data_IF_170672477703
#
_entry.id   IF_170672477703
#
_cell.length_a   1.000
_cell.length_b   1.000
_cell.length_c   1.000
_cell.angle_alpha   90.00
_cell.angle_beta   90.00
_cell.angle_gamma   90.00
#
_symmetry.space_group_name_H-M   'P 1'
#
loop_
_entity.id
_entity.type
_entity.pdbx_description
1 polymer ?
#
# COMPACT_ATOMS: atom_id res chain seq x y z
N UNK A 1 15.83 -7.53 -36.35
CA UNK A 1 15.68 -6.82 -35.13
C UNK A 1 15.32 -7.06 -34.29
N UNK A 2 17.14 -7.16 -33.30
CA UNK A 2 16.71 -7.43 -31.73
C UNK A 2 16.37 -6.68 -30.92
N UNK A 3 15.26 -6.50 -30.40
CA UNK A 3 13.90 -5.79 -29.46
C UNK A 3 15.03 -4.90 -28.16
N UNK A 4 15.84 -3.49 -28.48
CA UNK A 4 16.41 -2.90 -27.51
C UNK A 4 15.07 -2.13 -26.45
N UNK A 5 13.88 -3.35 -26.38
CA UNK A 5 12.77 -3.43 -25.22
C UNK A 5 13.16 -3.37 -24.23
N UNK A 6 14.51 -4.30 -23.74
CA UNK A 6 14.53 -4.44 -22.25
C UNK A 6 14.90 -2.96 -20.94
N UNK A 7 15.78 -1.85 -21.58
CA UNK A 7 15.81 -0.98 -20.86
C UNK A 7 14.61 -0.44 -20.56
N UNK A 8 14.02 -0.10 -21.37
CA UNK A 8 12.28 0.84 -21.32
C UNK A 8 11.64 -0.45 -19.87
N UNK A 9 11.38 -1.55 -20.48
CA UNK A 9 11.18 -2.16 -19.09
C UNK A 9 11.08 -1.85 -17.63
N UNK A 10 13.19 -2.54 -17.88
CA UNK A 10 13.39 -1.84 -16.57
C UNK A 10 13.10 -0.55 -15.75
N UNK A 11 13.25 0.17 -16.70
CA UNK A 11 13.15 1.91 -16.53
C UNK A 11 11.68 2.14 -16.10
N UNK A 12 10.74 1.44 -16.88
CA UNK A 12 9.21 1.46 -16.18
C UNK A 12 9.09 0.89 -14.82
N UNK A 13 9.64 -0.60 -14.99
CA UNK A 13 9.79 -1.25 -13.12
C UNK A 13 10.08 -0.32 -12.11
N UNK A 14 10.82 0.50 -12.51
CA UNK A 14 11.64 1.15 -11.29
C UNK A 14 10.95 2.43 -11.20
N UNK A 15 10.14 2.87 -11.76
CA UNK A 15 9.46 4.55 -11.83
C UNK A 15 8.02 3.69 -11.34
N UNK A 16 7.78 2.49 -11.01
CA UNK A 16 6.57 2.37 -10.27
C UNK A 16 6.70 2.28 -8.88
N UNK A 17 8.14 1.74 -8.45
CA UNK A 17 8.74 2.06 -7.24
C UNK A 17 8.06 2.90 -6.02
N UNK A 18 8.64 4.03 -7.15
CA UNK A 18 8.00 5.77 -6.55
C UNK A 18 6.95 5.65 -6.23
N UNK A 19 5.92 4.86 -7.05
CA UNK A 19 4.61 5.03 -7.16
C UNK A 19 4.31 4.49 -6.13
N UNK A 20 4.59 3.10 -5.46
CA UNK A 20 4.06 2.16 -4.66
C UNK A 20 4.16 3.15 -3.04
N UNK A 21 5.05 3.45 -3.51
CA UNK A 21 5.90 4.14 -1.84
C UNK A 21 4.87 5.21 -1.92
N UNK A 22 4.58 5.96 -2.52
CA UNK A 22 3.35 6.93 -2.59
C UNK A 22 2.06 7.06 -1.94
N UNK A 23 1.85 5.59 -2.82
CA UNK A 23 0.35 5.46 -2.70
C UNK A 23 0.29 4.77 -1.11
N UNK A 24 1.42 4.14 -0.62
CA UNK A 24 1.79 3.51 0.84
C UNK A 24 1.41 4.21 2.03
N UNK A 25 2.19 5.68 1.45
CA UNK A 25 1.98 6.66 2.45
C UNK A 25 0.61 6.98 2.43
N UNK A 26 0.10 7.56 1.11
CA UNK A 26 -1.52 7.69 1.69
C UNK A 26 -2.07 6.79 2.35
N UNK A 27 -1.77 5.52 2.39
CA UNK A 27 -2.49 4.63 3.18
C UNK A 27 -2.47 4.93 4.66
N UNK A 28 -1.15 4.92 5.10
CA UNK A 28 -0.57 5.28 6.24
C UNK A 28 -1.15 6.73 6.84
N UNK A 29 -1.23 7.78 5.75
CA UNK A 29 -2.44 8.40 6.36
C UNK A 29 -3.96 8.20 6.43
N UNK A 30 -4.50 7.73 5.50
CA UNK A 30 -5.38 7.48 5.71
C UNK A 30 -5.31 6.65 7.37
N UNK A 31 -4.70 5.78 7.93
CA UNK A 31 -4.97 5.05 9.01
C UNK A 31 -5.10 5.44 9.98
N UNK A 32 -3.86 6.87 9.78
CA UNK A 32 -3.96 7.76 11.04
C UNK A 32 -5.55 8.67 11.47
N UNK A 33 -5.69 9.20 10.38
CA UNK A 33 -6.85 9.95 10.51
C UNK A 33 -8.53 9.37 10.14
N UNK A 34 -8.79 8.28 9.81
CA UNK A 34 -9.88 7.59 9.07
C UNK A 34 -9.90 6.50 10.71
N UNK A 35 -8.70 5.63 11.35
CA UNK A 35 -8.90 4.56 11.98
C UNK A 35 -8.57 5.43 13.64
N UNK A 36 -7.36 5.70 13.66
CA UNK A 36 -6.89 5.77 14.58
C UNK A 36 -7.76 7.55 15.55
N UNK A 37 -8.00 8.87 14.77
CA UNK A 37 -8.58 9.74 14.90
C UNK A 37 -10.54 9.40 15.24
N UNK A 38 -10.83 8.88 14.06
CA UNK A 38 -11.95 8.15 14.17
C UNK A 38 -12.32 7.21 15.28
N UNK A 39 -11.20 6.26 15.92
CA UNK A 39 -11.60 5.50 17.63
C UNK A 39 -11.64 6.84 18.77
N UNK A 40 -10.71 7.73 18.45
CA UNK A 40 -10.93 8.30 19.65
C UNK A 40 -12.06 9.19 19.41
N UNK A 41 -12.52 9.79 18.68
CA UNK A 41 -13.98 10.46 18.20
C UNK A 41 -15.26 9.65 19.20
N UNK A 42 -14.95 8.74 18.64
CA UNK A 42 -16.24 7.27 19.04
C UNK A 42 -15.90 7.49 20.91
N UNK A 43 -14.35 7.27 20.96
CA UNK A 43 -14.20 6.88 22.96
C UNK A 43 -14.71 8.34 23.47
N UNK A 44 -13.81 9.52 23.00
CA UNK A 44 -14.20 10.88 23.95
C UNK A 44 -16.17 11.30 23.41
N UNK A 45 -16.62 10.79 22.65
CA UNK A 45 -18.40 11.47 22.40
C UNK A 45 -18.73 10.50 23.68
N UNK A 46 -19.52 11.72 24.72
CA UNK A 46 -20.39 11.06 25.59
C UNK A 46 -21.66 11.10 25.58
N UNK A 47 -22.07 11.23 24.36
CA UNK A 47 -23.87 11.39 23.84
C UNK A 47 -24.25 10.06 22.88
N UNK A 48 -23.13 9.22 22.55
CA UNK A 48 -23.46 7.63 22.31
C UNK A 48 -23.34 7.30 23.32
N UNK A 49 -24.73 5.79 22.80
CA UNK A 49 -25.11 4.94 23.96
C UNK A 49 -24.05 3.72 23.60
N UNK A 50 -23.44 2.74 24.20
CA UNK A 50 -22.71 1.50 23.81
C UNK A 50 -23.36 0.94 22.92
N UNK A 51 -23.83 0.41 22.70
CA UNK A 51 -24.44 -0.49 21.35
C UNK A 51 -24.06 0.51 20.01
N UNK A 52 -24.51 2.19 20.21
CA UNK A 52 -24.15 2.59 18.77
C UNK A 52 -22.33 3.35 18.89
N UNK A 53 -21.22 3.46 20.47
CA UNK A 53 -20.13 2.72 20.30
C UNK A 53 -19.67 1.63 19.39
N UNK A 54 -20.74 0.35 19.82
CA UNK A 54 -19.97 -1.34 19.53
C UNK A 54 -20.13 -0.63 17.70
N UNK A 55 -20.74 -0.23 17.19
CA UNK A 55 -21.23 -0.23 15.57
C UNK A 55 -20.17 0.55 15.22
N UNK A 56 -19.83 1.97 15.70
CA UNK A 56 -19.34 2.24 14.83
C UNK A 56 -17.67 1.53 14.93
N UNK A 57 -17.35 1.40 16.12
CA UNK A 57 -15.94 0.82 16.01
C UNK A 57 -16.08 -0.42 15.04
N UNK A 58 -17.09 -1.25 15.17
CA UNK A 58 -16.94 -2.13 13.72
C UNK A 58 -16.63 -1.66 12.29
N UNK A 59 -17.46 -0.29 12.31
CA UNK A 59 -16.78 0.56 10.82
C UNK A 59 -15.45 0.79 10.78
N UNK A 60 -14.65 0.90 11.93
CA UNK A 60 -13.65 1.15 11.77
C UNK A 60 -12.82 0.28 11.85
N UNK A 61 -12.90 -0.69 12.75
CA UNK A 61 -12.54 -2.16 12.70
C UNK A 61 -12.36 -2.86 11.19
N UNK A 62 -13.45 -2.69 10.34
CA UNK A 62 -13.45 -2.92 9.27
C UNK A 62 -12.55 -1.90 8.42
N UNK A 63 -12.36 -0.47 7.77
CA UNK A 63 -11.43 0.23 7.47
C UNK A 63 -10.14 0.00 8.08
N UNK A 64 -9.93 -0.72 9.01
CA UNK A 64 -8.79 -0.86 9.75
C UNK A 64 -7.95 -2.55 8.71
N UNK A 65 -8.75 -2.98 8.94
CA UNK A 65 -8.43 -4.35 8.05
C UNK A 65 -8.25 -4.05 6.35
N UNK A 66 -9.11 -2.99 5.50
CA UNK A 66 -9.15 -2.97 4.18
C UNK A 66 -8.06 -2.16 4.14
N UNK A 67 -7.61 -1.16 5.07
CA UNK A 67 -6.48 -0.38 4.91
C UNK A 67 -4.89 -1.50 5.32
N UNK A 68 -4.98 -1.96 6.10
CA UNK A 68 -3.89 -3.18 6.41
C UNK A 68 -4.01 -3.90 4.92
N UNK A 69 -4.84 -4.51 4.53
CA UNK A 69 -4.34 -5.15 3.17
C UNK A 69 -4.21 -4.56 2.36
N UNK A 70 -4.75 -3.65 1.77
CA UNK A 70 -4.35 -2.53 0.73
C UNK A 70 -2.71 -2.61 0.91
N UNK A 71 -1.98 -1.88 2.23
CA UNK A 71 -0.88 -1.51 2.75
C UNK A 71 0.65 -3.05 2.25
N UNK A 72 -0.50 -3.84 2.68
CA UNK A 72 0.34 -5.32 2.71
C UNK A 72 0.64 -5.86 0.62
N UNK A 73 -0.44 -5.79 0.53
CA UNK A 73 -0.48 -5.80 -1.06
C UNK A 73 0.18 -4.85 -1.79
N UNK A 74 0.43 -3.54 -1.66
CA UNK A 74 1.28 -2.73 -2.07
C UNK A 74 2.66 -2.94 -1.85
N UNK A 75 2.81 -3.45 -0.49
CA UNK A 75 4.42 -3.70 -0.28
C UNK A 75 4.77 -4.97 -0.98
N UNK A 76 3.83 -5.93 -1.44
CA UNK A 76 3.99 -7.01 -2.37
C UNK A 76 4.53 -6.85 -3.62
N UNK A 77 3.86 -6.02 -4.17
CA UNK A 77 3.87 -5.84 -5.27
C UNK A 77 5.02 -4.37 -5.98
N UNK A 78 5.58 -4.05 -4.57
CA UNK A 78 6.68 -3.35 -4.60
C UNK A 78 7.84 -4.51 -4.44
N UNK A 79 8.04 -5.27 -3.88
CA UNK A 79 8.59 -6.12 -3.65
C UNK A 79 8.79 -6.85 -4.91
N UNK A 80 7.72 -7.60 -5.72
CA UNK A 80 8.21 -8.29 -6.81
C UNK A 80 8.44 -7.60 -8.27
N UNK A 81 7.76 -5.74 -8.11
CA UNK A 81 8.34 -5.36 -9.06
C UNK A 81 10.08 -5.09 -9.04
N UNK A 82 10.86 -5.08 -7.72
CA UNK A 82 11.77 -4.33 -7.63
C UNK A 82 12.85 -5.76 -7.99
N UNK A 83 12.03 -7.37 -7.19
CA UNK A 83 12.35 -8.20 -7.80
C UNK A 83 12.93 -8.49 -9.62
N UNK A 84 11.54 -8.62 -10.11
CA UNK A 84 11.52 -8.28 -11.58
C UNK A 84 12.70 -7.92 -12.21
N UNK A 85 12.77 -6.61 -12.28
CA UNK A 85 13.92 -5.64 -12.21
C UNK A 85 15.35 -5.55 -12.30
N UNK A 86 15.72 -6.63 -10.63
CA UNK A 86 17.02 -6.91 -10.54
C UNK A 86 16.98 -8.71 -11.41
N UNK A 87 16.28 -8.78 -11.42
CA UNK A 87 16.22 -10.17 -12.59
C UNK A 87 16.34 -10.16 -13.96
N UNK A 88 15.67 -8.96 -14.57
CA UNK A 88 16.03 -8.85 -15.51
C UNK A 88 17.62 -8.03 -15.97
N UNK A 89 17.71 -7.33 -15.40
CA UNK A 89 18.97 -6.51 -14.99
C UNK A 89 20.48 -7.81 -15.20
N UNK A 90 20.13 -9.03 -14.08
CA UNK A 90 21.30 -9.93 -14.11
C UNK A 90 21.26 -10.62 -15.28
N UNK A 91 20.00 -11.04 -15.79
CA UNK A 91 19.77 -11.89 -17.28
C UNK A 91 20.44 -11.01 -18.01
N UNK A 92 20.30 -9.91 -17.93
CA UNK A 92 20.58 -9.43 -19.11
C UNK A 92 22.21 -8.80 -18.95
N UNK A 93 22.68 -9.13 -18.46
CA UNK A 93 24.52 -9.07 -18.20
C UNK A 93 24.73 -10.49 -18.60
N UNK A 94 24.42 -11.50 -18.24
CA UNK A 94 24.58 -12.80 -18.68
C UNK A 94 24.12 -13.44 -20.24
N UNK A 95 23.69 -12.11 -20.77
CA UNK A 95 23.57 -12.70 -22.13
C UNK A 95 24.24 -12.21 -23.54
N UNK A 96 25.10 -10.94 -22.92
CA UNK A 96 25.91 -10.23 -23.17
C UNK A 96 27.38 -10.40 -22.97
#
# INVERSE_FOLDING_TARGET
MKVKRRPFVVFGLYLLVPVFIFFWFNLQVSYKYEVKDGRWFVETNKSLTKEQKDIQYKSIDKLEKDINRSSILLLILAGTTLFTATFLIFKSEKTA
#
